data_IF_052850012376
#
_entry.id   IF_052850012376
#
_cell.length_a   1.000
_cell.length_b   1.000
_cell.length_c   1.000
_cell.angle_alpha   90.00
_cell.angle_beta   90.00
_cell.angle_gamma   90.00
#
_symmetry.space_group_name_H-M   'P 1'
#
loop_
_entity.id
_entity.type
_entity.pdbx_description
1 polymer ?
#
# COMPACT_ATOMS: atom_id res chain seq x y z
N UNK A 1 21.64 -53.61 -5.60
CA UNK A 1 20.51 -53.26 -4.75
C UNK A 1 20.17 -52.07 -5.38
N UNK A 2 19.18 -52.20 -6.77
CA UNK A 2 18.71 -51.16 -7.43
C UNK A 2 17.94 -49.68 -6.72
N UNK A 3 18.39 -48.62 -6.20
CA UNK A 3 17.53 -47.33 -5.63
C UNK A 3 16.91 -46.61 -7.14
N UNK A 4 15.89 -47.17 -7.53
CA UNK A 4 14.94 -46.72 -8.63
C UNK A 4 15.12 -45.18 -8.00
N UNK A 5 16.01 -44.08 -8.27
CA UNK A 5 15.50 -42.92 -8.13
C UNK A 5 14.38 -41.77 -9.36
N UNK A 6 12.97 -42.84 -8.94
CA UNK A 6 11.88 -42.32 -9.77
C UNK A 6 11.80 -40.45 -9.43
N UNK A 7 11.75 -39.82 -10.87
CA UNK A 7 11.66 -38.46 -10.80
C UNK A 7 10.08 -38.23 -10.13
N UNK A 8 9.88 -37.76 -9.34
CA UNK A 8 8.36 -37.03 -8.83
C UNK A 8 7.54 -36.39 -9.65
N UNK A 9 7.84 -35.67 -10.60
CA UNK A 9 7.29 -35.03 -11.98
C UNK A 9 7.64 -35.21 -13.03
N UNK A 10 6.78 -36.18 -13.51
CA UNK A 10 6.85 -36.78 -15.01
C UNK A 10 6.01 -35.82 -16.25
N UNK A 11 5.96 -35.01 -16.75
CA UNK A 11 5.31 -34.66 -17.65
C UNK A 11 4.76 -35.44 -18.32
N UNK A 12 3.02 -35.67 -18.05
CA UNK A 12 2.38 -36.24 -19.39
C UNK A 12 2.32 -35.77 -20.63
N UNK A 13 1.84 -36.84 -21.63
CA UNK A 13 1.93 -36.76 -23.06
C UNK A 13 1.27 -35.72 -23.49
N UNK A 14 -0.17 -35.11 -22.71
CA UNK A 14 -0.92 -34.22 -23.21
C UNK A 14 -0.24 -32.58 -22.38
N UNK A 15 0.71 -32.31 -21.94
CA UNK A 15 1.20 -31.29 -21.05
C UNK A 15 2.64 -31.35 -21.67
N UNK A 16 3.28 -31.54 -22.79
CA UNK A 16 4.99 -31.76 -23.74
C UNK A 16 5.41 -30.18 -23.29
N UNK A 17 4.08 -29.19 -23.73
CA UNK A 17 4.46 -27.81 -23.31
C UNK A 17 5.11 -27.42 -22.27
N UNK A 18 4.76 -27.95 -21.18
CA UNK A 18 5.36 -27.59 -19.95
C UNK A 18 6.52 -28.41 -19.36
N UNK A 19 7.01 -29.38 -20.23
CA UNK A 19 7.84 -30.19 -20.11
C UNK A 19 9.35 -29.48 -19.43
N UNK A 20 9.75 -28.48 -19.78
CA UNK A 20 10.63 -27.61 -19.42
C UNK A 20 10.26 -27.03 -17.74
N UNK A 21 9.17 -27.01 -17.61
CA UNK A 21 8.64 -26.55 -16.33
C UNK A 21 8.72 -27.71 -15.28
N UNK A 22 8.33 -29.01 -15.60
CA UNK A 22 8.31 -30.22 -14.94
C UNK A 22 9.98 -30.81 -14.69
N UNK A 23 10.88 -30.31 -15.45
CA UNK A 23 12.09 -30.50 -15.56
C UNK A 23 12.60 -29.67 -14.29
N UNK A 24 12.39 -27.84 -14.00
CA UNK A 24 12.53 -27.47 -13.25
C UNK A 24 12.31 -28.02 -11.75
N UNK A 25 11.43 -28.13 -11.69
CA UNK A 25 10.59 -28.84 -10.48
C UNK A 25 11.20 -29.66 -9.93
N UNK A 26 11.61 -30.74 -10.83
CA UNK A 26 12.27 -32.10 -10.69
C UNK A 26 13.82 -31.39 -10.42
N UNK A 27 14.52 -30.58 -11.07
CA UNK A 27 15.82 -30.05 -10.41
C UNK A 27 15.53 -29.43 -9.11
N UNK A 28 14.48 -28.64 -9.00
CA UNK A 28 14.26 -27.85 -7.19
C UNK A 28 14.09 -28.89 -6.35
N UNK A 29 13.88 -29.91 -6.36
CA UNK A 29 13.30 -30.76 -5.66
C UNK A 29 14.75 -31.61 -5.43
N UNK A 30 15.47 -32.20 -6.05
CA UNK A 30 17.11 -32.62 -6.20
C UNK A 30 17.53 -32.04 -5.15
N UNK A 31 17.91 -30.42 -4.99
CA UNK A 31 18.45 -29.71 -4.71
C UNK A 31 17.90 -29.56 -3.72
N UNK A 32 16.40 -29.47 -3.52
CA UNK A 32 16.28 -29.85 -1.33
C UNK A 32 16.60 -30.99 -0.65
N UNK A 33 16.57 -32.27 -1.69
CA UNK A 33 17.02 -33.62 -1.13
C UNK A 33 18.42 -33.22 -0.58
N UNK A 34 19.01 -32.97 -1.79
CA UNK A 34 20.73 -32.89 -1.87
C UNK A 34 21.63 -31.80 -0.64
N UNK A 35 20.71 -30.80 -0.47
CA UNK A 35 21.10 -29.96 1.03
C UNK A 35 19.93 -29.86 2.22
N UNK A 36 19.66 -31.15 2.14
CA UNK A 36 18.89 -31.47 3.56
C UNK A 36 17.82 -30.30 4.29
N UNK A 37 17.17 -29.71 3.10
CA UNK A 37 16.26 -28.08 3.78
C UNK A 37 15.16 -28.52 3.44
N UNK A 38 14.40 -27.98 4.53
CA UNK A 38 12.60 -28.61 5.21
C UNK A 38 12.28 -28.12 3.41
N UNK A 39 10.76 -28.69 3.18
CA UNK A 39 10.16 -28.30 2.12
C UNK A 39 9.15 -27.58 1.80
N UNK A 40 9.38 -26.43 2.55
CA UNK A 40 8.59 -25.29 2.46
C UNK A 40 8.24 -24.67 1.36
N UNK A 41 7.47 -24.01 1.62
CA UNK A 41 6.82 -23.59 0.25
C UNK A 41 7.80 -22.41 -0.24
N UNK A 42 8.75 -21.32 0.44
CA UNK A 42 9.33 -20.83 0.06
C UNK A 42 10.86 -21.20 -0.29
N UNK A 43 11.39 -22.08 -0.02
CA UNK A 43 12.68 -23.13 -0.27
C UNK A 43 12.38 -23.68 -1.20
N UNK A 44 10.73 -24.07 -1.70
CA UNK A 44 10.56 -24.89 -2.95
C UNK A 44 10.43 -23.85 -4.14
N UNK A 45 10.20 -22.37 -4.24
CA UNK A 45 9.87 -21.24 -4.87
C UNK A 45 11.29 -20.75 -4.94
N UNK A 46 12.46 -20.80 -4.16
CA UNK A 46 13.46 -20.37 -4.36
C UNK A 46 14.26 -21.47 -5.52
N UNK A 47 14.61 -22.50 -4.86
CA UNK A 47 15.03 -23.19 -5.70
C UNK A 47 14.97 -23.90 -7.10
N UNK A 48 13.07 -22.96 -6.96
CA UNK A 48 12.92 -23.61 -8.73
C UNK A 48 13.03 -22.09 -9.11
N UNK A 49 12.68 -20.89 -8.62
CA UNK A 49 13.50 -19.60 -9.34
C UNK A 49 15.25 -19.64 -9.81
N UNK A 50 15.50 -20.39 -9.02
CA UNK A 50 17.33 -21.05 -9.68
C UNK A 50 17.54 -21.94 -10.31
N UNK A 51 16.29 -23.25 -10.52
CA UNK A 51 16.58 -23.81 -11.64
C UNK A 51 16.12 -23.32 -13.04
N UNK A 52 15.30 -22.98 -12.96
CA UNK A 52 14.82 -21.70 -14.13
C UNK A 52 15.33 -20.52 -14.47
N UNK A 53 17.07 -20.46 -13.70
CA UNK A 53 17.44 -19.10 -14.27
C UNK A 53 16.51 -18.01 -14.61
N UNK A 54 15.27 -17.74 -13.34
CA UNK A 54 14.44 -16.87 -13.86
C UNK A 54 15.20 -15.57 -13.64
N UNK A 55 15.76 -15.26 -12.46
CA UNK A 55 16.34 -14.03 -12.68
C UNK A 55 18.27 -14.14 -12.11
N UNK A 56 19.05 -13.41 -12.59
CA UNK A 56 20.44 -13.65 -12.11
C UNK A 56 20.84 -13.21 -10.75
N UNK A 57 20.07 -12.11 -9.95
CA UNK A 57 20.27 -11.77 -8.73
C UNK A 57 19.75 -13.01 -7.62
N UNK A 58 18.60 -14.03 -8.39
CA UNK A 58 18.39 -15.07 -7.15
C UNK A 58 19.39 -16.26 -7.24
N UNK A 59 20.08 -16.69 -9.03
CA UNK A 59 21.58 -17.09 -9.24
C UNK A 59 22.79 -17.11 -8.57
N UNK A 60 22.98 -15.62 -8.48
CA UNK A 60 23.74 -15.59 -7.94
C UNK A 60 23.94 -15.82 -5.98
N UNK A 61 22.70 -15.24 -5.80
CA UNK A 61 22.52 -15.11 -4.25
C UNK A 61 22.82 -16.37 -3.72
N UNK A 62 22.03 -17.67 -4.90
CA UNK A 62 22.04 -19.24 -4.53
C UNK A 62 23.24 -19.92 -4.40
N UNK A 63 24.01 -19.02 -5.28
CA UNK A 63 25.29 -19.91 -5.62
C UNK A 63 26.56 -19.35 -4.79
N UNK A 64 26.41 -18.04 -4.26
CA UNK A 64 27.16 -17.55 -2.98
C UNK A 64 26.70 -18.68 -1.56
N UNK A 65 25.43 -19.17 -1.69
CA UNK A 65 25.11 -19.92 -0.60
C UNK A 65 25.49 -21.32 -0.79
N UNK A 66 25.49 -22.08 -1.82
CA UNK A 66 26.44 -22.93 -2.22
C UNK A 66 27.55 -23.42 -2.47
N UNK A 67 28.18 -22.63 -2.29
CA UNK A 67 29.98 -22.18 -2.08
C UNK A 67 30.15 -22.05 -0.54
N UNK A 68 29.68 -21.57 0.62
CA UNK A 68 29.10 -22.29 2.09
C UNK A 68 28.93 -22.89 2.45
N UNK A 69 28.26 -23.97 1.73
CA UNK A 69 28.01 -25.50 1.86
C UNK A 69 27.04 -25.78 3.37
N UNK A 70 26.17 -24.04 3.51
CA UNK A 70 24.97 -24.31 4.96
C UNK A 70 23.97 -23.36 4.33
N UNK A 71 22.72 -24.27 4.44
CA UNK A 71 21.57 -23.50 4.18
C UNK A 71 20.65 -23.27 5.53
N UNK A 72 20.68 -22.29 6.00
CA UNK A 72 19.92 -21.65 6.98
C UNK A 72 18.37 -21.41 6.57
N UNK A 73 17.58 -22.26 7.34
CA UNK A 73 16.04 -21.22 6.89
C UNK A 73 15.75 -20.61 6.87
N UNK A 74 16.42 -19.67 7.50
CA UNK A 74 16.68 -18.01 7.72
C UNK A 74 17.27 -17.40 6.27
N UNK A 75 18.21 -18.06 6.10
CA UNK A 75 18.68 -17.53 4.74
C UNK A 75 18.05 -17.87 3.85
N UNK A 76 17.52 -18.87 3.44
CA UNK A 76 16.66 -18.92 2.50
C UNK A 76 15.40 -17.82 2.18
N UNK A 77 14.83 -17.45 3.63
CA UNK A 77 13.58 -17.16 3.90
C UNK A 77 13.80 -15.26 3.57
N UNK A 78 15.57 -15.35 3.73
CA UNK A 78 15.91 -13.48 3.31
C UNK A 78 16.23 -13.64 2.10
N UNK A 79 16.79 -14.39 1.44
CA UNK A 79 16.56 -14.34 -0.12
C UNK A 79 15.56 -14.31 -0.95
N UNK A 80 14.84 -15.09 -0.87
CA UNK A 80 13.06 -14.87 -1.09
C UNK A 80 12.38 -13.85 -0.40
N UNK A 81 12.81 -13.23 0.43
CA UNK A 81 11.97 -11.99 0.87
C UNK A 81 12.61 -10.38 -0.15
N UNK A 82 14.29 -10.68 -0.24
CA UNK A 82 14.78 -10.17 -1.25
C UNK A 82 14.73 -10.04 -2.45
N UNK A 83 14.57 -11.48 -3.00
CA UNK A 83 14.54 -11.17 -4.38
C UNK A 83 13.21 -11.71 -5.27
N UNK A 84 12.52 -12.61 -4.66
CA UNK A 84 10.81 -13.27 -4.97
C UNK A 84 9.32 -12.53 -4.52
N UNK A 85 9.76 -12.14 -3.05
CA UNK A 85 8.43 -11.69 -1.81
C UNK A 85 8.35 -10.22 -2.05
N UNK A 86 8.63 -9.53 -2.78
CA UNK A 86 9.08 -8.30 -2.82
C UNK A 86 8.41 -7.75 -3.87
N UNK A 87 6.98 -7.94 -4.33
CA UNK A 87 6.06 -7.03 -4.64
C UNK A 87 4.79 -7.11 -4.36
N UNK A 88 4.20 -7.88 -3.61
CA UNK A 88 2.56 -7.39 -3.54
C UNK A 88 2.22 -7.03 -2.48
N UNK A 89 2.54 -7.35 -1.56
CA UNK A 89 2.09 -7.00 -0.10
C UNK A 89 2.30 -5.41 0.44
N UNK A 90 4.32 -5.06 0.03
CA UNK A 90 4.93 -4.18 0.51
C UNK A 90 4.71 -2.86 -0.53
N UNK A 91 4.62 -3.03 -1.59
CA UNK A 91 4.07 -2.47 -2.67
C UNK A 91 3.05 -1.48 -2.66
N UNK A 92 1.76 -2.43 -2.48
CA UNK A 92 0.97 -2.50 -1.92
C UNK A 92 0.16 -1.36 -0.80
N UNK A 93 0.99 -1.73 0.27
CA UNK A 93 1.55 -0.75 1.62
C UNK A 93 1.66 0.52 1.10
N UNK A 94 2.67 0.54 0.36
CA UNK A 94 3.73 1.93 0.35
C UNK A 94 2.85 2.77 -0.54
N UNK A 95 2.14 2.03 -1.82
CA UNK A 95 0.87 2.91 -2.35
C UNK A 95 -0.26 3.36 -1.68
N UNK A 96 -0.61 2.60 -0.92
CA UNK A 96 -1.83 3.28 0.06
C UNK A 96 -1.18 4.36 0.70
N UNK A 97 -0.14 4.15 1.31
CA UNK A 97 0.90 5.55 2.31
C UNK A 97 0.95 6.62 1.20
N UNK A 98 1.69 6.22 0.17
CA UNK A 98 1.68 7.64 -0.88
C UNK A 98 0.11 8.56 -0.87
N UNK A 99 -0.51 7.44 -1.81
CA UNK A 99 -1.71 7.98 -1.95
C UNK A 99 -2.81 8.85 -0.60
N UNK A 100 -2.69 8.26 0.52
CA UNK A 100 -2.73 8.87 1.53
C UNK A 100 -2.27 10.48 1.89
N UNK A 101 -1.05 10.59 1.84
CA UNK A 101 0.13 11.46 1.66
C UNK A 101 -0.53 12.14 0.81
N UNK A 102 -0.86 12.45 -0.67
CA UNK A 102 -1.33 12.72 -1.42
C UNK A 102 -2.42 13.86 -1.61
N UNK A 103 -3.54 12.66 -0.87
CA UNK A 103 -4.45 13.34 -0.14
C UNK A 103 -4.72 14.61 0.78
N UNK A 104 -4.26 14.22 1.93
CA UNK A 104 -3.54 14.53 2.94
C UNK A 104 -3.03 16.62 2.19
N UNK A 105 -2.11 15.93 1.64
CA UNK A 105 -1.41 17.34 0.91
C UNK A 105 -2.25 18.09 0.15
N UNK A 106 -3.35 17.52 -1.06
CA UNK A 106 -4.54 18.32 -1.41
C UNK A 106 -5.32 18.85 -0.62
N UNK A 107 -5.42 18.21 0.39
CA UNK A 107 -6.69 19.32 1.03
C UNK A 107 -5.56 20.49 2.24
N UNK A 108 -4.49 20.49 2.54
CA UNK A 108 -3.68 21.22 3.43
C UNK A 108 -3.59 22.23 2.01
N UNK A 109 -3.46 21.87 1.02
CA UNK A 109 -3.30 23.40 -0.20
C UNK A 109 -4.23 24.38 -0.43
N UNK A 110 -5.80 23.33 -0.33
CA UNK A 110 -7.07 23.30 0.13
C UNK A 110 -7.53 24.80 1.14
N UNK A 111 -7.01 24.26 1.68
CA UNK A 111 -7.11 24.91 3.18
C UNK A 111 -6.43 25.98 3.24
N UNK A 112 -4.48 25.92 2.77
CA UNK A 112 -4.10 26.83 2.27
C UNK A 112 -4.95 28.06 1.47
N UNK A 113 -5.67 27.91 0.44
CA UNK A 113 -6.18 29.25 -0.70
C UNK A 113 -7.46 29.75 0.42
N UNK A 114 -8.19 28.44 1.24
CA UNK A 114 -8.95 29.02 1.81
C UNK A 114 -8.91 30.66 2.48
N UNK A 115 -7.53 30.50 3.54
CA UNK A 115 -7.02 31.52 4.27
C UNK A 115 -6.75 32.58 3.74
N UNK A 116 -5.81 32.02 2.01
CA UNK A 116 -5.39 33.08 1.33
C UNK A 116 -6.69 33.87 0.90
N UNK A 117 -7.93 33.53 0.29
CA UNK A 117 -8.82 34.00 0.15
C UNK A 117 -9.45 34.67 1.12
N UNK A 118 -9.84 34.58 2.61
CA UNK A 118 -10.17 35.56 3.88
C UNK A 118 -9.66 36.35 3.95
N UNK A 119 -7.76 36.51 3.78
CA UNK A 119 -7.12 37.56 3.64
C UNK A 119 -7.51 38.75 2.99
N UNK A 120 -7.74 38.22 1.94
CA UNK A 120 -7.86 39.52 0.78
C UNK A 120 -8.90 39.70 1.15
N UNK A 121 -10.30 39.03 1.16
CA UNK A 121 -11.29 39.84 1.68
C UNK A 121 -11.52 40.94 3.07
N UNK A 122 -10.23 40.24 3.75
CA UNK A 122 -10.13 40.83 4.88
C UNK A 122 -9.43 42.40 4.49
N UNK A 123 -8.57 42.25 3.93
CA UNK A 123 -8.10 43.65 3.09
C UNK A 123 -8.73 44.76 2.26
N UNK A 124 -10.33 43.93 1.50
CA UNK A 124 -10.79 44.20 1.03
C UNK A 124 -11.77 45.25 1.68
N UNK A 125 -12.62 44.47 2.73
CA UNK A 125 -12.91 45.23 3.78
C UNK A 125 -13.11 46.40 4.58
N UNK A 126 -11.45 45.87 5.21
CA UNK A 126 -10.11 47.27 5.72
C UNK A 126 -10.41 48.69 4.31
N UNK A 127 -10.52 48.22 3.01
CA UNK A 127 -10.05 50.20 2.18
C UNK A 127 -11.60 50.06 1.78
N UNK A 128 -12.57 49.39 2.01
CA UNK A 128 -13.92 49.72 2.08
C UNK A 128 -14.23 50.78 3.27
N UNK A 129 -13.59 50.26 4.24
CA UNK A 129 -14.41 50.77 5.69
C UNK A 129 -13.51 52.33 5.37
N UNK A 130 -12.35 52.08 5.24
CA UNK A 130 -11.38 53.37 4.98
C UNK A 130 -12.07 54.71 3.96
N UNK A 131 -12.32 53.93 2.60
CA UNK A 131 -12.71 54.98 1.43
C UNK A 131 -14.31 55.46 2.07
N UNK A 132 -15.00 54.35 2.50
CA UNK A 132 -16.64 55.17 3.50
C UNK A 132 -16.09 56.38 4.16
N UNK A 133 -14.81 55.89 5.74
CA UNK A 133 -15.30 56.62 5.88
C UNK A 133 -14.44 58.18 6.33
N UNK A 134 -14.10 58.39 5.04
CA UNK A 134 -13.37 59.27 4.48
C UNK A 134 -14.00 60.27 3.49
N UNK A 135 -15.35 60.16 3.17
CA UNK A 135 -16.52 60.53 2.03
C UNK A 135 -16.79 61.44 2.95
N UNK A 136 -17.79 62.63 2.84
CA UNK A 136 -18.27 63.23 3.39
C UNK A 136 -19.91 62.99 1.86
N UNK A 137 -19.29 62.31 0.97
CA UNK A 137 -20.38 62.62 -0.15
C UNK A 137 -21.38 60.58 -0.24
N UNK A 138 -22.06 60.87 -0.75
CA UNK A 138 -23.14 59.51 -1.10
C UNK A 138 -22.48 58.69 -2.27
N UNK A 139 -22.10 58.98 -3.37
CA UNK A 139 -21.27 58.93 -4.58
C UNK A 139 -20.76 57.44 -4.41
N UNK A 140 -19.57 58.33 -3.53
CA UNK A 140 -18.82 56.87 -3.06
C UNK A 140 -18.68 55.87 -2.23
N UNK A 141 -19.57 56.17 -1.74
CA UNK A 141 -20.55 54.71 -1.00
C UNK A 141 -21.72 54.22 -1.61
N UNK A 142 -22.27 54.33 -2.80
CA UNK A 142 -22.63 53.27 -3.83
C UNK A 142 -21.88 52.16 -4.35
N UNK A 143 -20.26 52.72 -4.81
CA UNK A 143 -19.35 52.22 -5.36
C UNK A 143 -18.71 51.29 -4.82
N UNK A 144 -18.37 51.56 -3.22
CA UNK A 144 -18.38 50.59 -2.32
C UNK A 144 -18.72 49.58 -1.93
N UNK A 145 -20.73 50.01 -1.54
CA UNK A 145 -21.28 49.06 -1.62
C UNK A 145 -21.49 47.62 -2.84
N UNK A 146 -21.50 47.90 -4.15
CA UNK A 146 -21.16 47.27 -5.25
C UNK A 146 -19.75 46.61 -5.03
N UNK A 147 -18.89 47.09 -4.45
CA UNK A 147 -17.73 46.51 -4.57
C UNK A 147 -17.48 44.95 -3.62
N UNK A 148 -18.16 45.77 -2.51
CA UNK A 148 -18.57 43.96 -0.98
C UNK A 148 -19.04 43.68 -2.10
N UNK A 149 -20.30 43.47 -2.55
CA UNK A 149 -21.19 42.95 -2.73
C UNK A 149 -20.69 42.49 -3.90
N UNK A 150 -19.34 42.00 -4.89
CA UNK A 150 -18.92 41.26 -5.81
C UNK A 150 -18.20 40.62 -4.75
N UNK A 151 -16.96 41.27 -3.96
CA UNK A 151 -16.36 40.61 -3.18
C UNK A 151 -16.94 39.35 -2.47
N UNK A 152 -18.01 39.63 -1.99
CA UNK A 152 -19.13 38.86 -0.86
C UNK A 152 -19.47 37.60 -1.51
N UNK A 153 -19.64 37.93 -3.28
CA UNK A 153 -19.99 36.76 -4.15
C UNK A 153 -18.92 35.91 -4.79
N UNK A 154 -17.62 36.54 -4.81
CA UNK A 154 -16.29 35.90 -5.54
C UNK A 154 -16.67 35.09 -3.62
N UNK A 155 -16.42 35.24 -2.73
CA UNK A 155 -16.07 34.58 -1.22
C UNK A 155 -16.90 33.61 -1.22
N UNK A 156 -18.19 33.87 -1.81
CA UNK A 156 -19.57 32.80 -1.25
C UNK A 156 -18.88 31.61 -2.68
N UNK A 157 -18.57 32.09 -3.90
CA UNK A 157 -18.84 30.87 -4.66
C UNK A 157 -17.17 30.08 -4.18
N UNK A 158 -16.24 30.55 -4.10
CA UNK A 158 -14.83 30.26 -3.20
C UNK A 158 -15.23 29.32 -1.86
N UNK A 159 -16.13 29.67 -1.27
CA UNK A 159 -16.50 28.85 -0.26
C UNK A 159 -17.06 27.17 -0.75
N UNK A 160 -18.38 27.78 -1.57
CA UNK A 160 -19.21 26.68 -2.24
C UNK A 160 -17.65 25.56 -2.70
N UNK A 161 -17.03 25.86 -3.79
CA UNK A 161 -16.10 25.25 -3.97
C UNK A 161 -14.89 24.65 -3.00
N UNK A 162 -14.84 25.69 -2.11
CA UNK A 162 -14.32 24.32 -1.32
C UNK A 162 -15.10 23.56 -0.42
N UNK A 163 -16.09 23.93 -0.05
CA UNK A 163 -17.02 23.13 0.21
C UNK A 163 -17.11 21.34 0.08
N UNK A 164 -17.24 21.81 -1.24
CA UNK A 164 -17.32 20.68 -2.82
C UNK A 164 -16.57 19.75 -2.29
N UNK A 165 -15.02 20.63 -2.29
CA UNK A 165 -13.77 19.61 -2.35
C UNK A 165 -13.36 19.08 -1.11
N UNK A 166 -14.00 19.72 -0.18
CA UNK A 166 -13.79 18.76 1.13
C UNK A 166 -15.32 17.82 1.72
N UNK A 167 -15.95 17.92 0.83
CA UNK A 167 -16.79 16.65 1.14
C UNK A 167 -16.54 15.48 -0.05
N UNK A 168 -15.69 15.22 -1.46
CA UNK A 168 -14.73 14.71 -2.09
C UNK A 168 -14.55 14.45 -1.58
N UNK A 169 -13.24 15.14 -0.84
CA UNK A 169 -11.38 14.57 -0.11
C UNK A 169 -12.80 13.46 1.28
N UNK A 170 -13.61 14.37 1.75
CA UNK A 170 -14.34 12.86 2.69
C UNK A 170 -14.40 11.68 2.32
N UNK A 171 -15.37 11.79 1.13
CA UNK A 171 -15.76 10.40 0.64
C UNK A 171 -14.98 9.64 -0.30
N UNK A 172 -13.47 9.82 -0.69
CA UNK A 172 -12.65 9.67 -1.25
C UNK A 172 -11.56 8.69 0.18
N UNK A 173 -11.88 9.51 1.42
CA UNK A 173 -11.19 8.96 2.51
C UNK A 173 -11.89 7.48 3.06
N UNK A 174 -13.64 7.99 2.82
CA UNK A 174 -13.91 7.00 3.42
C UNK A 174 -14.30 5.93 2.70
N UNK A 175 -13.82 5.64 1.69
CA UNK A 175 -13.77 5.12 0.38
C UNK A 175 -12.76 3.78 0.59
N UNK A 176 -11.32 4.81 0.86
CA UNK A 176 -9.89 4.17 1.38
C UNK A 176 -9.85 3.53 2.51
N UNK A 177 -10.76 4.02 3.29
CA UNK A 177 -10.70 3.28 4.35
C UNK A 177 -11.59 2.01 4.76
N UNK A 178 -12.31 1.76 3.52
CA UNK A 178 -13.48 0.46 3.47
C UNK A 178 -12.50 -0.03 2.63
N UNK A 179 -11.76 0.10 1.50
CA UNK A 179 -11.05 -0.57 0.73
C UNK A 179 -9.98 -1.42 1.88
N UNK A 180 -9.23 -0.49 2.66
CA UNK A 180 -8.05 -1.33 3.45
C UNK A 180 -8.40 -2.06 4.56
N UNK A 181 -10.01 -1.35 5.03
CA UNK A 181 -10.25 -2.66 5.97
C UNK A 181 -10.83 -4.38 5.23
N UNK A 182 -11.19 -4.04 4.01
CA UNK A 182 -11.60 -5.03 3.11
C UNK A 182 -10.41 -6.18 3.12
N UNK A 183 -9.11 -5.38 2.99
CA UNK A 183 -7.77 -6.02 2.34
C UNK A 183 -7.52 -6.50 3.59
N UNK A 184 -7.48 -5.50 4.86
CA UNK A 184 -6.97 -5.98 5.63
C UNK A 184 -7.56 -7.49 6.55
N UNK A 185 -9.41 -7.54 6.28
CA UNK A 185 -9.94 -8.44 6.58
C UNK A 185 -9.64 -9.92 5.77
N UNK A 186 -9.36 -9.60 4.67
CA UNK A 186 -8.84 -10.83 3.71
C UNK A 186 -7.56 -11.21 3.86
N UNK A 187 -6.82 -10.24 4.47
CA UNK A 187 -5.64 -11.16 4.88
C UNK A 187 -5.00 -11.69 5.94
N UNK A 188 -6.25 -11.30 6.71
CA UNK A 188 -6.78 -12.20 8.31
C UNK A 188 -7.46 -13.55 7.65
N UNK A 189 -7.90 -13.96 6.68
CA UNK A 189 -8.60 -15.11 6.33
C UNK A 189 -7.54 -16.17 5.59
N UNK A 190 -7.76 -17.33 5.93
CA UNK A 190 -6.90 -18.24 5.29
C UNK A 190 -7.83 -18.54 3.46
N UNK A 191 -7.20 -18.05 2.56
CA UNK A 191 -7.49 -18.34 1.14
C UNK A 191 -8.00 -19.24 1.17
N UNK A 192 -8.48 -20.43 1.29
CA UNK A 192 -8.86 -21.68 1.03
C UNK A 192 -9.87 -22.46 1.79
N UNK A 193 -10.09 -22.09 3.28
CA UNK A 193 -10.87 -22.08 4.06
C UNK A 193 -11.76 -21.17 4.68
N UNK A 194 -11.51 -19.48 4.14
CA UNK A 194 -12.20 -18.69 4.64
C UNK A 194 -12.48 -18.20 6.23
N UNK A 195 -11.71 -19.28 6.75
CA UNK A 195 -11.48 -18.95 8.36
C UNK A 195 -10.41 -17.84 9.12
N UNK A 196 -10.67 -17.42 10.15
CA UNK A 196 -9.58 -17.09 10.63
C UNK A 196 -8.29 -17.27 10.51
N UNK A 197 -6.99 -16.98 9.84
CA UNK A 197 -5.66 -17.53 9.83
C UNK A 197 -4.93 -16.95 10.91
N UNK A 198 -3.66 -17.81 10.92
CA UNK A 198 -2.72 -18.08 12.55
C UNK A 198 -2.53 -16.86 12.93
N UNK A 199 -2.22 -15.68 11.84
CA UNK A 199 -2.29 -14.45 12.07
C UNK A 199 -2.91 -13.66 13.12
N UNK A 200 -4.17 -13.48 12.45
CA UNK A 200 -5.49 -13.29 13.09
C UNK A 200 -5.71 -13.77 14.55
N UNK A 201 -5.73 -15.09 14.71
CA UNK A 201 -5.31 -15.93 16.22
C UNK A 201 -4.38 -15.33 16.68
N UNK A 202 -3.29 -14.82 16.42
CA UNK A 202 -1.95 -14.83 17.37
C UNK A 202 -2.25 -13.17 17.75
N UNK A 203 -2.74 -12.44 17.06
CA UNK A 203 -3.17 -10.72 16.93
C UNK A 203 -4.25 -10.30 17.77
N UNK A 204 -5.13 -11.74 18.13
CA UNK A 204 -6.59 -11.85 18.69
C UNK A 204 -5.82 -12.17 20.35
N UNK A 205 -5.39 -13.27 20.72
CA UNK A 205 -5.01 -13.83 22.04
C UNK A 205 -4.05 -12.48 22.18
N UNK A 206 -3.22 -11.81 21.74
CA UNK A 206 -2.37 -10.83 22.24
C UNK A 206 -3.10 -9.73 22.95
N UNK A 207 -3.99 -9.12 22.19
CA UNK A 207 -5.26 -8.02 22.77
C UNK A 207 -6.05 -8.28 23.96
N UNK A 208 -6.21 -9.73 23.42
CA UNK A 208 -7.20 -10.31 24.98
C UNK A 208 -6.28 -10.48 26.35
N UNK A 209 -4.87 -10.53 26.11
CA UNK A 209 -4.04 -10.44 27.07
C UNK A 209 -3.72 -9.17 27.65
N UNK A 210 -3.80 -8.11 26.99
CA UNK A 210 -3.58 -6.75 26.88
C UNK A 210 -4.54 -6.56 27.79
N UNK A 211 -6.27 -6.75 27.31
CA UNK A 211 -7.45 -6.05 27.54
C UNK A 211 -7.16 -6.49 29.31
N UNK A 212 -6.98 -8.17 29.74
CA UNK A 212 -7.66 -8.71 30.74
C UNK A 212 -6.17 -7.95 31.79
N UNK A 213 -5.09 -7.46 31.14
CA UNK A 213 -4.01 -6.81 32.10
C UNK A 213 -4.60 -5.53 32.66
N UNK A 214 -5.19 -5.13 31.85
CA UNK A 214 -5.84 -3.62 31.94
C UNK A 214 -6.86 -3.77 33.25
N UNK A 215 -7.38 -4.54 33.43
CA UNK A 215 -8.90 -4.89 33.90
C UNK A 215 -8.30 -5.28 35.35
N UNK A 216 -7.07 -5.00 35.74
CA UNK A 216 -6.41 -4.95 37.17
C UNK A 216 -6.31 -4.19 37.82
#
# INVERSE_FOLDING_TARGET
MSDSKTPVFQCPEHQQAFAKSYAHANSACELITEYGTPPLPNTFALMYAYAAQSDESVVIAVNEMLERGSFSQYEIDQVYNMHLGGSDDAEKREGIGREVEQQLSSVLDLVGTGVENSDQFELALKQIQQAVSNSDSTAPVSAAITRLLSENQRMSEQSHHLIEGLQESKRQIERLQKELETVRNESLRDPLTKIYNRRAFDMRLSAEIDSASKQQ
#
